data_IF_394403241333
#
_entry.id   IF_394403241333
#
_cell.length_a   1.000
_cell.length_b   1.000
_cell.length_c   1.000
_cell.angle_alpha   90.00
_cell.angle_beta   90.00
_cell.angle_gamma   90.00
#
_symmetry.space_group_name_H-M   'P 1'
#
loop_
_entity.id
_entity.type
_entity.pdbx_description
1 polymer ?
#
# COMPACT_ATOMS: atom_id res chain seq x y z
N UNK A 1 -37.51 61.36 15.17
CA UNK A 1 -38.26 61.35 16.08
C UNK A 1 -39.69 60.55 15.94
N UNK A 2 -39.91 60.07 16.02
CA UNK A 2 -40.09 59.07 17.59
C UNK A 2 -40.31 57.36 17.61
N UNK A 3 -39.35 57.00 18.46
CA UNK A 3 -40.35 56.02 19.60
C UNK A 3 -41.47 55.39 19.35
N UNK A 4 -42.05 54.15 19.18
CA UNK A 4 -41.45 53.05 20.43
C UNK A 4 -42.24 51.79 20.60
N UNK A 5 -42.35 50.58 20.45
CA UNK A 5 -42.29 49.21 21.69
C UNK A 5 -43.95 49.16 21.29
N UNK A 6 -44.00 47.56 21.72
CA UNK A 6 -43.64 46.34 22.59
C UNK A 6 -44.55 45.23 21.88
N UNK A 7 -43.82 44.13 21.81
CA UNK A 7 -44.05 42.93 22.90
C UNK A 7 -44.66 41.77 22.48
N UNK A 8 -44.39 40.31 21.94
CA UNK A 8 -44.40 38.85 22.54
C UNK A 8 -43.65 38.50 21.66
N UNK A 9 -42.34 37.35 22.24
CA UNK A 9 -41.76 37.01 22.97
C UNK A 9 -42.41 35.22 22.56
N UNK A 10 -41.69 34.52 22.08
CA UNK A 10 -40.60 33.10 22.74
C UNK A 10 -39.99 32.62 21.05
N UNK A 11 -38.82 32.13 21.36
CA UNK A 11 -37.93 31.89 22.29
C UNK A 11 -37.40 29.94 22.08
N UNK A 12 -35.92 30.42 21.69
CA UNK A 12 -35.08 29.41 22.10
C UNK A 12 -35.37 27.94 20.88
N UNK A 13 -34.48 27.19 19.90
CA UNK A 13 -32.96 27.08 19.75
C UNK A 13 -32.80 26.12 19.11
N UNK A 14 -31.56 25.49 18.69
CA UNK A 14 -30.74 24.76 17.87
C UNK A 14 -31.31 22.84 17.99
N UNK A 15 -30.67 22.58 17.20
CA UNK A 15 -30.14 21.14 17.26
C UNK A 15 -30.62 20.13 16.69
N UNK A 16 -30.19 19.00 16.41
CA UNK A 16 -30.06 17.80 15.69
C UNK A 16 -30.69 16.63 15.24
N UNK A 17 -30.85 16.10 13.63
CA UNK A 17 -30.99 15.33 13.23
C UNK A 17 -30.52 14.36 14.27
N UNK A 18 -31.42 13.08 14.41
CA UNK A 18 -31.37 11.95 15.01
C UNK A 18 -31.15 10.93 13.93
N UNK A 19 -29.67 10.05 14.91
CA UNK A 19 -29.44 8.46 14.19
C UNK A 19 -29.79 7.82 15.43
N UNK A 20 -30.62 7.02 15.11
CA UNK A 20 -31.43 5.77 16.20
C UNK A 20 -29.63 4.89 16.17
N UNK A 21 -29.29 4.36 17.46
CA UNK A 21 -28.68 2.89 17.70
C UNK A 21 -29.53 2.69 18.85
N UNK A 22 -30.26 1.17 18.85
CA UNK A 22 -30.57 0.33 20.15
C UNK A 22 -29.70 -0.08 21.28
N UNK A 23 -30.12 -0.02 22.86
CA UNK A 23 -28.96 -0.37 23.75
C UNK A 23 -29.85 -0.62 24.50
N UNK A 24 -29.80 -1.75 25.33
CA UNK A 24 -30.66 -2.40 26.54
C UNK A 24 -29.60 -3.77 26.92
N UNK A 25 -29.16 -4.17 28.15
CA UNK A 25 -29.77 -3.58 29.53
C UNK A 25 -28.40 -4.34 30.41
N UNK A 26 -27.43 -3.54 31.33
CA UNK A 26 -28.50 -3.31 32.50
C UNK A 26 -27.44 -3.12 33.74
N UNK A 27 -27.53 -2.29 34.88
CA UNK A 27 -26.86 -2.10 35.74
C UNK A 27 -26.85 -3.33 37.01
N UNK A 28 -25.89 -3.58 38.23
CA UNK A 28 -26.15 -3.28 39.63
C UNK A 28 -24.48 -3.19 40.27
N UNK A 29 -24.21 -2.59 40.88
CA UNK A 29 -23.01 -2.54 41.98
C UNK A 29 -23.26 -3.42 42.85
N UNK A 30 -22.05 -3.50 43.61
CA UNK A 30 -21.28 -3.72 44.96
C UNK A 30 -20.01 -3.45 45.26
N UNK A 31 -19.41 -2.74 46.02
CA UNK A 31 -18.63 -2.89 47.07
C UNK A 31 -17.26 -3.56 47.20
N UNK A 32 -15.95 -2.95 47.73
CA UNK A 32 -15.37 -2.79 48.86
C UNK A 32 -14.38 -3.69 49.31
N UNK A 33 -13.36 -3.33 49.17
CA UNK A 33 -12.06 -3.59 50.20
C UNK A 33 -11.14 -5.12 50.15
N UNK A 34 -10.28 -5.42 49.76
CA UNK A 34 -8.42 -5.33 50.35
C UNK A 34 -8.57 -6.62 50.91
N UNK A 35 -7.04 -6.90 50.69
CA UNK A 35 -5.80 -7.51 51.62
C UNK A 35 -4.96 -8.31 51.33
N UNK A 36 -3.26 -8.70 51.74
CA UNK A 36 -2.06 -8.94 51.30
C UNK A 36 -2.04 -10.20 51.83
N UNK A 37 -1.07 -10.81 51.42
CA UNK A 37 0.08 -11.69 51.59
C UNK A 37 0.20 -13.00 51.14
N UNK A 38 0.84 -13.36 50.26
CA UNK A 38 2.41 -13.83 49.95
C UNK A 38 2.66 -15.12 49.77
N UNK A 39 3.57 -16.25 49.34
CA UNK A 39 3.81 -17.06 49.50
C UNK A 39 3.68 -18.86 48.93
N UNK A 40 4.43 -19.39 47.97
CA UNK A 40 5.14 -20.24 47.96
C UNK A 40 4.45 -21.67 47.21
N UNK A 41 5.57 -22.04 46.35
CA UNK A 41 5.95 -23.19 45.72
C UNK A 41 5.04 -24.32 45.72
N UNK A 42 5.51 -25.15 44.49
CA UNK A 42 6.00 -26.31 43.47
C UNK A 42 4.87 -27.31 43.07
N UNK A 43 5.18 -27.65 42.04
CA UNK A 43 4.98 -28.75 41.30
C UNK A 43 4.21 -29.50 40.23
N UNK A 44 4.82 -29.67 39.21
CA UNK A 44 4.39 -31.18 38.49
C UNK A 44 3.48 -31.72 37.68
N UNK A 45 3.30 -31.59 36.55
CA UNK A 45 2.78 -32.56 35.18
C UNK A 45 1.43 -32.99 35.32
N UNK A 46 1.78 -33.38 33.61
CA UNK A 46 1.14 -34.10 32.76
C UNK A 46 -0.67 -33.79 32.09
N UNK A 47 -0.46 -34.26 30.89
CA UNK A 47 -2.23 -34.45 29.87
C UNK A 47 -2.60 -33.49 29.29
N UNK A 48 -2.79 -34.25 28.02
CA UNK A 48 -3.58 -33.57 27.06
C UNK A 48 -5.00 -34.19 26.90
N UNK A 49 -6.48 -33.20 26.38
CA UNK A 49 -6.85 -33.16 25.08
C UNK A 49 -7.65 -32.45 24.89
N UNK A 50 -8.16 -31.96 24.01
CA UNK A 50 -8.95 -31.47 23.10
C UNK A 50 -9.93 -30.04 23.08
N UNK A 51 -10.13 -29.42 21.77
CA UNK A 51 -11.20 -29.02 21.50
C UNK A 51 -10.87 -27.50 21.59
N UNK A 52 -11.33 -26.57 21.00
CA UNK A 52 -12.06 -25.31 20.24
C UNK A 52 -12.55 -24.46 21.35
N UNK A 53 -12.06 -22.92 20.54
CA UNK A 53 -12.49 -21.81 20.71
C UNK A 53 -13.00 -21.05 21.83
N UNK A 54 -11.92 -20.35 22.07
CA UNK A 54 -12.59 -18.48 23.00
C UNK A 54 -11.42 -17.52 23.20
N UNK A 55 -11.79 -16.49 22.25
CA UNK A 55 -10.52 -15.24 22.49
C UNK A 55 -10.62 -14.76 24.25
N UNK A 56 -9.56 -15.11 24.60
CA UNK A 56 -9.61 -14.10 25.71
C UNK A 56 -8.40 -12.58 25.76
N UNK A 57 -9.15 -12.06 26.35
CA UNK A 57 -8.28 -10.36 26.31
C UNK A 57 -8.15 -10.80 27.76
N UNK A 58 -6.49 -10.40 27.79
CA UNK A 58 -5.98 -9.95 29.28
C UNK A 58 -6.11 -8.63 29.68
N UNK A 59 -6.85 -7.93 30.41
CA UNK A 59 -6.66 -6.43 31.02
C UNK A 59 -5.97 -6.34 32.27
N UNK A 60 -4.67 -5.46 32.13
CA UNK A 60 -4.36 -5.08 33.15
C UNK A 60 -4.15 -3.60 33.07
N UNK A 61 -4.61 -2.84 34.45
CA UNK A 61 -4.59 -1.38 34.39
C UNK A 61 -3.90 -0.63 35.21
N UNK A 62 -3.24 0.33 35.63
CA UNK A 62 -2.20 1.18 34.44
C UNK A 62 -0.82 1.11 35.97
N UNK A 63 0.43 1.22 34.43
CA UNK A 63 1.00 1.62 34.59
C UNK A 63 1.26 2.84 34.14
N UNK A 64 1.59 4.56 33.98
CA UNK A 64 1.77 5.66 33.55
C UNK A 64 3.07 5.50 32.55
N UNK A 65 2.66 4.73 31.02
CA UNK A 65 3.49 4.99 29.99
C UNK A 65 3.20 4.15 28.84
N UNK A 66 1.99 3.54 28.86
CA UNK A 66 1.03 2.94 27.75
C UNK A 66 0.56 3.17 26.79
N UNK A 67 0.45 4.81 25.95
CA UNK A 67 -0.20 5.50 25.18
C UNK A 67 0.75 5.67 24.31
N UNK A 68 1.66 5.01 24.13
CA UNK A 68 2.63 5.07 22.71
C UNK A 68 2.81 4.17 21.62
N UNK A 69 2.55 2.85 22.00
CA UNK A 69 3.02 1.88 21.38
C UNK A 69 2.04 0.70 20.46
N UNK A 70 0.88 1.16 20.09
CA UNK A 70 0.13 0.49 18.75
C UNK A 70 -0.05 0.61 17.51
N UNK A 71 0.57 1.57 17.37
CA UNK A 71 0.52 2.03 15.99
C UNK A 71 2.26 1.80 15.25
N UNK A 72 2.67 1.08 15.44
CA UNK A 72 4.12 0.96 14.77
C UNK A 72 4.25 -0.51 14.09
N UNK A 73 2.99 -1.30 14.13
CA UNK A 73 3.04 -3.11 13.76
C UNK A 73 2.39 -3.28 12.63
N UNK A 74 3.66 -3.71 11.45
CA UNK A 74 3.36 -4.06 10.37
C UNK A 74 3.11 -3.36 8.65
N UNK A 75 4.72 -3.40 8.36
CA UNK A 75 4.75 -3.20 6.98
C UNK A 75 6.33 -4.35 6.64
N UNK A 76 5.79 -5.71 6.75
CA UNK A 76 6.44 -6.91 6.70
C UNK A 76 5.72 -7.53 5.31
N UNK A 77 5.43 -7.04 4.02
CA UNK A 77 5.14 -8.14 3.22
C UNK A 77 5.56 -7.49 1.61
N UNK A 78 6.24 -6.76 1.81
CA UNK A 78 7.24 -5.71 0.40
C UNK A 78 8.74 -5.89 0.91
N UNK A 79 8.93 -6.81 0.44
CA UNK A 79 10.72 -7.46 0.83
C UNK A 79 11.58 -6.12 -0.12
N UNK A 80 12.84 -5.55 0.68
CA UNK A 80 14.13 -5.55 -0.16
C UNK A 80 14.35 -6.55 -1.35
N UNK A 81 14.55 -5.51 -2.72
CA UNK A 81 15.62 -5.98 -3.35
C UNK A 81 16.25 -4.64 -4.10
N UNK A 82 16.94 -3.87 -3.20
CA UNK A 82 18.34 -2.91 -3.05
C UNK A 82 18.75 -2.89 -1.90
N UNK A 83 19.95 -3.62 -2.29
CA UNK A 83 21.03 -3.69 -0.63
C UNK A 83 21.14 -4.90 0.23
N UNK A 84 22.59 -5.24 0.28
CA UNK A 84 22.48 -6.06 1.47
C UNK A 84 22.94 -5.33 2.88
N UNK A 85 22.08 -4.32 3.85
CA UNK A 85 22.36 -4.02 4.97
C UNK A 85 22.46 -5.03 5.77
N UNK A 86 23.80 -5.33 6.55
CA UNK A 86 23.83 -5.98 8.09
C UNK A 86 22.87 -5.63 8.88
N UNK A 87 21.76 -6.39 9.67
CA UNK A 87 20.72 -5.49 10.75
C UNK A 87 21.51 -4.98 11.79
N UNK A 88 22.63 -5.02 11.98
CA UNK A 88 23.34 -3.68 13.05
C UNK A 88 23.31 -2.66 12.83
N UNK A 89 23.43 -2.08 11.56
CA UNK A 89 23.66 -0.65 11.19
C UNK A 89 22.26 -0.01 10.74
N UNK A 90 21.01 -0.61 11.36
CA UNK A 90 19.65 -0.24 10.79
C UNK A 90 19.19 1.06 11.79
N UNK A 91 20.17 1.47 13.26
CA UNK A 91 19.45 1.87 14.13
C UNK A 91 19.56 3.29 13.96
N UNK A 92 21.17 3.68 13.37
CA UNK A 92 21.86 4.96 14.15
C UNK A 92 20.96 6.05 13.47
N UNK A 93 20.42 5.97 11.95
CA UNK A 93 20.62 7.16 11.53
C UNK A 93 18.45 7.21 10.49
N UNK A 94 17.84 6.76 11.03
CA UNK A 94 16.69 6.58 10.36
C UNK A 94 15.64 7.64 10.50
N UNK A 95 15.50 8.02 9.29
CA UNK A 95 14.34 9.46 9.87
C UNK A 95 13.21 9.50 10.40
N UNK A 96 12.87 10.16 10.97
CA UNK A 96 12.07 10.13 12.34
C UNK A 96 10.56 10.61 11.50
N UNK A 97 10.22 9.13 12.29
CA UNK A 97 8.30 8.77 11.44
C UNK A 97 7.66 9.44 12.74
N UNK A 98 6.66 10.41 11.95
CA UNK A 98 5.76 10.82 13.06
C UNK A 98 4.48 9.76 13.62
N UNK A 99 3.89 9.97 14.37
CA UNK A 99 2.73 9.21 15.40
C UNK A 99 1.97 9.30 13.67
N UNK A 100 1.26 8.64 13.69
CA UNK A 100 0.30 8.30 12.60
C UNK A 100 0.61 8.07 11.01
N UNK A 101 2.21 8.12 10.50
CA UNK A 101 2.16 8.17 9.50
C UNK A 101 1.79 6.69 8.49
N UNK A 102 1.57 6.59 7.31
CA UNK A 102 1.39 5.27 6.84
C UNK A 102 2.00 5.33 5.59
N UNK A 103 3.16 4.38 5.92
CA UNK A 103 3.72 3.77 4.57
C UNK A 103 3.02 2.47 4.43
N UNK A 104 2.38 1.89 3.19
CA UNK A 104 1.51 0.75 2.64
C UNK A 104 2.92 -0.35 2.10
N UNK A 105 3.84 0.43 1.61
CA UNK A 105 4.77 -0.44 0.71
C UNK A 105 6.00 -0.10 1.41
N UNK A 106 7.37 -1.39 0.89
CA UNK A 106 8.09 -1.53 0.71
C UNK A 106 9.10 -1.34 2.31
N UNK A 107 10.35 -0.81 2.47
CA UNK A 107 11.47 -1.29 3.69
C UNK A 107 10.51 -0.39 4.95
N UNK A 108 10.65 -0.48 6.36
CA UNK A 108 10.25 0.38 7.38
C UNK A 108 11.57 0.85 7.25
N UNK A 109 11.30 2.56 7.45
CA UNK A 109 12.63 3.39 8.01
C UNK A 109 13.32 3.79 6.38
N UNK A 110 13.06 2.65 5.03
CA UNK A 110 13.40 4.03 3.94
C UNK A 110 12.64 4.97 3.60
N UNK A 111 11.84 5.55 4.41
CA UNK A 111 10.44 6.35 3.73
C UNK A 111 9.98 7.40 5.06
N UNK A 112 10.36 8.60 4.72
CA UNK A 112 9.83 9.57 5.96
C UNK A 112 8.83 10.62 5.65
N UNK A 113 7.70 10.73 6.15
CA UNK A 113 7.39 12.45 5.50
C UNK A 113 7.86 13.85 6.45
N UNK A 114 8.29 14.60 5.77
CA UNK A 114 8.62 15.78 6.35
C UNK A 114 7.59 16.90 6.60
N UNK A 115 7.86 18.25 7.21
CA UNK A 115 6.45 19.12 7.08
C UNK A 115 6.40 19.75 5.04
N UNK A 116 5.31 20.17 5.60
CA UNK A 116 5.11 21.15 3.73
C UNK A 116 4.61 20.57 2.99
N UNK A 117 4.71 19.42 3.13
CA UNK A 117 3.84 18.21 1.85
C UNK A 117 5.40 17.45 1.31
N UNK A 118 6.59 17.32 2.45
CA UNK A 118 7.33 16.86 1.55
C UNK A 118 7.55 15.27 2.14
N UNK A 119 8.19 14.41 1.34
CA UNK A 119 8.64 12.61 1.64
C UNK A 119 10.23 12.40 1.56
N UNK A 120 11.06 12.21 2.51
CA UNK A 120 12.23 11.72 2.52
C UNK A 120 12.57 10.38 1.71
N UNK A 121 13.47 10.25 1.22
CA UNK A 121 13.55 8.70 0.77
C UNK A 121 14.56 8.24 0.89
N UNK A 122 15.86 7.76 1.65
CA UNK A 122 16.84 6.94 1.67
C UNK A 122 17.29 6.27 0.17
N UNK A 123 18.30 6.84 -0.21
CA UNK A 123 19.14 6.05 -1.60
C UNK A 123 20.53 5.82 -0.87
N UNK A 124 20.86 4.99 -1.66
CA UNK A 124 21.88 4.34 -1.83
C UNK A 124 23.48 5.15 -1.77
N UNK A 125 23.34 6.15 -2.60
CA UNK A 125 24.17 7.45 -2.81
C UNK A 125 24.31 8.01 -3.82
N UNK A 126 25.46 8.63 -4.38
CA UNK A 126 24.74 10.10 -5.73
C UNK A 126 24.65 9.02 -6.77
N UNK A 127 24.50 7.97 -7.20
CA UNK A 127 24.92 6.83 -8.43
C UNK A 127 23.61 6.51 -8.38
N UNK A 128 22.91 6.61 -7.23
CA UNK A 128 21.50 5.79 -7.17
C UNK A 128 20.41 5.61 -8.61
N UNK A 129 20.12 4.74 -8.67
CA UNK A 129 19.04 4.55 -10.26
C UNK A 129 17.85 5.17 -9.68
N UNK A 130 17.48 5.23 -8.70
CA UNK A 130 16.41 5.96 -8.34
C UNK A 130 16.60 7.37 -8.39
N UNK A 131 17.63 8.11 -8.10
CA UNK A 131 17.89 9.40 -7.87
C UNK A 131 18.51 9.87 -9.83
N UNK A 132 19.05 9.04 -9.99
CA UNK A 132 19.19 9.14 -11.59
C UNK A 132 18.15 9.21 -12.70
N UNK A 133 17.10 8.50 -12.14
CA UNK A 133 15.60 8.28 -12.95
C UNK A 133 14.70 10.05 -12.46
N UNK A 134 14.70 10.05 -11.24
CA UNK A 134 13.95 11.50 -10.94
C UNK A 134 15.18 12.96 -11.74
N UNK A 135 15.93 12.97 -11.53
CA UNK A 135 16.51 13.79 -12.76
C UNK A 135 15.72 13.67 -14.05
N UNK A 136 16.27 12.46 -14.74
CA UNK A 136 15.21 12.87 -16.13
C UNK A 136 14.10 12.77 -16.01
N UNK A 137 13.32 12.08 -15.42
CA UNK A 137 11.84 12.35 -15.57
C UNK A 137 11.21 13.64 -14.97
N UNK A 138 11.99 14.54 -14.68
CA UNK A 138 12.03 16.05 -14.32
C UNK A 138 11.88 16.99 -15.48
N UNK A 139 13.02 16.12 -16.41
CA UNK A 139 13.45 16.73 -17.84
C UNK A 139 12.28 16.45 -18.97
N UNK A 140 11.52 15.09 -18.59
CA UNK A 140 11.09 15.15 -19.73
C UNK A 140 9.16 15.35 -19.72
N UNK A 141 8.86 16.51 -20.59
CA UNK A 141 7.77 17.10 -20.45
C UNK A 141 6.44 15.95 -20.57
N UNK A 142 6.22 14.87 -20.84
CA UNK A 142 5.22 13.98 -19.89
C UNK A 142 5.73 13.30 -19.11
N UNK A 143 6.63 12.81 -18.94
CA UNK A 143 7.07 11.76 -17.39
C UNK A 143 6.70 12.80 -15.70
N UNK A 144 7.25 13.82 -16.24
CA UNK A 144 7.04 14.61 -15.13
C UNK A 144 5.66 15.26 -14.52
N UNK A 145 4.43 14.84 -15.54
CA UNK A 145 3.56 14.99 -15.08
C UNK A 145 2.19 13.75 -14.68
N UNK A 146 3.60 12.47 -14.83
CA UNK A 146 2.90 11.42 -14.19
C UNK A 146 3.60 10.72 -12.48
N UNK A 147 4.52 11.60 -12.52
CA UNK A 147 5.15 11.14 -10.85
C UNK A 147 5.55 12.24 -10.28
N UNK A 148 5.58 12.00 -8.64
CA UNK A 148 5.61 12.38 -7.73
C UNK A 148 6.82 13.88 -8.03
N UNK A 149 6.65 15.09 -7.52
CA UNK A 149 8.15 15.79 -7.72
C UNK A 149 8.72 15.84 -7.43
N UNK A 150 9.86 15.97 -8.09
CA UNK A 150 11.17 15.85 -7.19
C UNK A 150 11.63 16.99 -6.69
N UNK A 151 12.13 17.10 -5.75
CA UNK A 151 12.52 18.46 -4.83
C UNK A 151 13.76 18.45 -4.44
N UNK A 152 14.54 17.55 -4.63
CA UNK A 152 16.33 17.56 -4.23
C UNK A 152 16.57 16.66 -3.94
N UNK A 153 18.43 16.92 -3.52
CA UNK A 153 18.97 15.45 -2.81
C UNK A 153 19.18 16.36 -1.63
N UNK A 154 19.38 15.50 -0.22
CA UNK A 154 19.79 15.70 0.92
C UNK A 154 20.89 14.39 1.22
N UNK A 155 22.42 15.23 2.15
CA UNK A 155 22.75 14.23 3.03
C UNK A 155 22.91 14.39 4.50
N UNK A 156 23.26 13.83 4.86
CA UNK A 156 22.79 14.10 6.75
C UNK A 156 23.40 13.02 7.15
N UNK A 157 24.57 13.01 7.87
CA UNK A 157 25.45 12.22 8.93
C UNK A 157 26.10 11.28 7.92
N UNK A 158 26.24 11.12 6.17
CA UNK A 158 26.83 10.21 5.34
C UNK A 158 25.75 9.84 5.01
N UNK A 159 24.76 9.82 5.32
CA UNK A 159 23.11 9.14 4.56
C UNK A 159 22.85 10.32 3.26
N UNK A 160 22.42 9.36 2.42
CA UNK A 160 21.85 10.36 1.01
C UNK A 160 20.31 10.25 1.14
N UNK A 161 19.83 11.30 0.74
CA UNK A 161 18.27 11.00 0.60
C UNK A 161 17.74 12.28 -0.78
N UNK A 162 16.94 11.65 -1.28
CA UNK A 162 15.88 12.40 -2.44
C UNK A 162 14.98 12.72 -1.13
N UNK A 163 14.01 13.89 -1.56
CA UNK A 163 13.18 14.65 -1.02
C UNK A 163 12.23 14.84 -2.83
N UNK A 164 10.53 13.82 -2.00
CA UNK A 164 9.64 13.96 -3.32
C UNK A 164 8.70 14.85 -2.71
N UNK A 165 7.51 15.68 -3.37
CA UNK A 165 6.55 15.75 -3.24
C UNK A 165 5.70 14.37 -2.35
N UNK A 166 4.92 14.64 -1.05
CA UNK A 166 4.24 14.09 -1.08
C UNK A 166 2.70 14.01 -1.61
N UNK A 167 2.38 12.34 -1.75
CA UNK A 167 1.19 12.70 -2.80
C UNK A 167 -0.30 12.21 -1.86
N UNK A 168 0.37 12.45 -0.69
CA UNK A 168 -0.96 12.40 0.65
C UNK A 168 -1.27 13.88 1.06
N UNK A 169 -0.07 14.96 0.85
CA UNK A 169 -0.05 16.01 1.37
C UNK A 169 -1.75 16.63 0.56
N UNK A 170 -2.70 17.20 1.42
CA UNK A 170 -3.90 18.32 0.81
C UNK A 170 -4.95 17.13 1.20
N UNK A 171 -4.92 15.53 1.12
CA UNK A 171 -5.62 14.61 1.11
C UNK A 171 -6.57 14.63 2.64
N UNK A 172 -7.66 14.92 2.96
CA UNK A 172 -8.15 14.26 4.31
C UNK A 172 -8.71 13.06 4.46
N UNK A 173 -7.94 12.29 5.33
CA UNK A 173 -8.54 10.65 5.83
C UNK A 173 -8.53 10.11 4.34
N UNK A 174 -7.13 9.65 3.35
CA UNK A 174 -7.50 9.23 2.31
C UNK A 174 -7.79 8.49 2.53
N UNK A 175 -8.27 7.73 1.18
CA UNK A 175 -8.17 5.56 0.79
C UNK A 175 -7.43 5.84 0.06
N UNK A 176 -6.26 4.99 -0.56
CA UNK A 176 -4.65 4.01 -0.74
C UNK A 176 -4.89 3.23 -1.15
N UNK A 177 -4.25 2.99 -2.52
CA UNK A 177 -4.01 1.93 -3.01
C UNK A 177 -2.70 1.89 -3.79
N UNK A 178 -2.47 0.79 -3.55
CA UNK A 178 -0.73 0.15 -4.23
C UNK A 178 -1.37 -0.57 -5.54
N UNK A 179 -0.40 -0.19 -6.84
CA UNK A 179 -0.33 -1.24 -7.62
C UNK A 179 0.70 -1.64 -8.26
N UNK A 180 1.48 -2.79 -7.98
CA UNK A 180 2.43 -2.49 -8.52
C UNK A 180 2.63 -3.38 -10.19
N UNK A 181 3.33 -2.77 -11.22
CA UNK A 181 3.09 -3.29 -12.50
C UNK A 181 4.06 -3.39 -13.18
N UNK A 182 3.53 -4.10 -14.58
CA UNK A 182 4.53 -5.21 -15.56
C UNK A 182 4.24 -6.70 -15.22
N UNK A 183 4.58 -7.40 -15.82
CA UNK A 183 5.03 -8.71 -16.19
C UNK A 183 5.97 -9.31 -14.84
N UNK A 184 6.75 -8.47 -14.62
CA UNK A 184 8.28 -8.85 -13.46
C UNK A 184 8.53 -8.26 -13.03
N UNK A 185 9.37 -8.39 -11.92
CA UNK A 185 9.78 -7.19 -10.84
C UNK A 185 11.41 -7.53 -11.01
N UNK A 186 11.76 -8.22 -11.74
CA UNK A 186 13.12 -8.49 -11.40
C UNK A 186 14.06 -8.11 -12.89
N UNK A 187 15.58 -7.20 -12.74
CA UNK A 187 15.83 -7.04 -13.49
C UNK A 187 16.92 -8.46 -13.90
N UNK A 188 17.32 -8.48 -15.55
CA UNK A 188 18.19 -9.73 -16.07
C UNK A 188 18.97 -9.91 -15.65
N UNK A 189 19.76 -9.23 -14.78
CA UNK A 189 21.25 -9.80 -13.76
C UNK A 189 20.57 -10.09 -12.89
N UNK A 190 19.25 -10.17 -12.33
CA UNK A 190 19.05 -10.87 -10.80
C UNK A 190 18.53 -12.10 -11.51
N UNK A 191 18.47 -12.61 -12.64
CA UNK A 191 18.33 -14.06 -13.31
C UNK A 191 19.43 -15.13 -13.05
N UNK A 192 20.29 -14.26 -12.89
CA UNK A 192 21.68 -15.56 -13.04
C UNK A 192 22.46 -15.08 -11.89
N UNK A 193 21.66 -14.73 -10.62
CA UNK A 193 22.00 -15.12 -9.26
C UNK A 193 21.59 -16.24 -8.32
N UNK A 194 22.53 -17.20 -8.10
CA UNK A 194 22.05 -18.30 -7.43
C UNK A 194 21.91 -17.96 -5.95
N UNK A 195 22.47 -17.13 -5.21
CA UNK A 195 22.74 -16.97 -3.44
C UNK A 195 21.35 -17.60 -3.33
N UNK A 196 21.17 -18.17 -2.41
CA UNK A 196 19.70 -19.11 -1.52
C UNK A 196 19.77 -17.68 -0.26
N UNK A 197 18.57 -17.68 0.23
CA UNK A 197 17.49 -17.03 0.93
C UNK A 197 16.96 -17.62 2.04
N UNK A 198 17.48 -17.67 2.89
CA UNK A 198 16.53 -18.47 4.01
C UNK A 198 15.05 -17.65 4.10
N UNK A 199 15.07 -16.34 4.47
CA UNK A 199 13.86 -15.56 4.89
C UNK A 199 12.84 -15.49 3.38
N UNK A 200 13.58 -15.46 2.30
CA UNK A 200 12.70 -15.66 1.03
C UNK A 200 11.83 -16.89 1.12
N UNK A 201 12.40 -18.38 1.32
CA UNK A 201 11.84 -19.46 1.65
C UNK A 201 10.76 -19.68 2.39
N UNK A 202 10.62 -18.93 4.31
CA UNK A 202 9.98 -18.46 5.11
C UNK A 202 8.95 -18.12 4.53
N UNK A 203 9.29 -17.19 3.82
CA UNK A 203 7.97 -16.04 2.81
C UNK A 203 6.90 -16.73 2.01
N UNK A 204 7.51 -17.64 1.00
CA UNK A 204 7.29 -18.77 0.49
C UNK A 204 6.31 -19.83 1.22
N UNK A 205 6.37 -20.36 2.08
CA UNK A 205 5.93 -21.32 3.16
C UNK A 205 4.55 -20.88 3.86
N UNK A 206 4.98 -19.14 3.99
CA UNK A 206 4.10 -18.27 4.96
C UNK A 206 2.89 -18.51 3.64
N UNK A 207 2.64 -18.16 2.63
CA UNK A 207 2.07 -18.12 1.45
C UNK A 207 1.50 -19.57 1.11
N UNK A 208 2.13 -20.25 0.25
CA UNK A 208 2.02 -21.84 0.12
C UNK A 208 3.02 -23.03 0.65
N UNK A 209 2.98 -23.75 1.91
CA UNK A 209 4.04 -24.91 2.19
C UNK A 209 3.51 -25.68 1.23
N UNK A 210 3.22 -25.95 0.07
CA UNK A 210 3.31 -26.83 -0.74
C UNK A 210 4.02 -26.66 -2.09
N UNK A 211 4.91 -25.17 -1.92
CA UNK A 211 5.23 -24.77 -2.90
C UNK A 211 6.64 -24.60 -3.80
N UNK A 212 7.73 -25.01 -1.98
CA UNK A 212 8.54 -25.15 -2.62
C UNK A 212 8.86 -26.25 -3.01
N UNK A 213 9.66 -27.05 -3.50
CA UNK A 213 10.25 -28.46 -4.32
C UNK A 213 10.77 -29.03 -2.69
N UNK A 214 11.14 -30.10 -2.94
CA UNK A 214 11.25 -31.39 -2.27
C UNK A 214 13.23 -30.69 -1.20
N UNK A 215 13.69 -30.53 -2.67
CA UNK A 215 15.36 -29.61 -2.59
C UNK A 215 15.44 -28.57 -1.67
N UNK A 216 14.12 -27.44 -1.96
CA UNK A 216 13.89 -26.19 -1.43
C UNK A 216 13.78 -26.52 0.03
N UNK A 217 12.82 -27.72 0.29
CA UNK A 217 12.37 -27.66 1.88
C UNK A 217 13.66 -28.76 2.35
N UNK A 218 14.61 -29.50 1.89
CA UNK A 218 15.20 -29.97 2.47
C UNK A 218 16.50 -28.85 2.79
N UNK A 219 16.78 -27.47 2.20
CA UNK A 219 17.86 -26.51 2.63
C UNK A 219 17.36 -25.33 3.36
N UNK A 220 15.92 -25.31 3.28
CA UNK A 220 15.34 -24.10 3.98
C UNK A 220 15.17 -22.77 3.18
N UNK A 221 15.79 -22.98 2.11
CA UNK A 221 16.10 -21.63 1.09
C UNK A 221 16.20 -21.75 -0.09
N UNK A 222 15.89 -20.31 -0.50
CA UNK A 222 15.65 -20.45 -2.20
C UNK A 222 16.07 -19.37 -2.65
N UNK A 223 16.21 -19.52 -4.44
CA UNK A 223 16.83 -18.27 -4.56
C UNK A 223 15.85 -17.05 -4.93
N UNK A 224 16.24 -15.87 -5.14
CA UNK A 224 15.46 -14.80 -5.12
C UNK A 224 15.01 -14.85 -6.39
N UNK A 225 14.89 -15.31 -7.58
CA UNK A 225 14.26 -15.14 -8.68
C UNK A 225 12.96 -16.29 -8.67
N UNK A 226 13.37 -17.39 -7.90
CA UNK A 226 12.62 -18.06 -7.72
C UNK A 226 11.07 -17.86 -7.02
N UNK A 227 11.54 -16.97 -5.69
CA UNK A 227 10.92 -16.33 -4.81
C UNK A 227 9.62 -15.54 -6.00
N UNK A 228 10.31 -14.91 -6.65
CA UNK A 228 9.60 -13.97 -7.54
C UNK A 228 8.83 -14.27 -8.57
N UNK A 229 9.30 -15.60 -9.13
CA UNK A 229 8.24 -16.13 -9.89
C UNK A 229 7.15 -16.61 -9.55
N UNK A 230 7.22 -16.90 -8.07
CA UNK A 230 6.11 -17.55 -7.19
C UNK A 230 5.65 -16.58 -7.18
N UNK A 231 5.81 -15.38 -6.30
CA UNK A 231 4.54 -14.36 -6.59
C UNK A 231 4.30 -14.34 -7.28
N UNK A 232 4.35 -14.08 -8.62
CA UNK A 232 4.20 -13.37 -9.80
C UNK A 232 3.13 -14.49 -10.38
N UNK A 233 3.11 -15.77 -10.52
CA UNK A 233 2.59 -16.79 -9.99
C UNK A 233 1.02 -16.57 -9.34
N UNK A 234 1.05 -16.51 -8.05
CA UNK A 234 0.43 -16.72 -6.87
C UNK A 234 -0.76 -15.40 -7.12
N UNK A 235 -0.62 -14.54 -7.68
CA UNK A 235 -0.97 -13.15 -7.85
C UNK A 235 -1.59 -12.93 -9.97
N UNK A 236 -2.00 -11.61 -9.16
CA UNK A 236 -2.38 -11.28 -11.43
C UNK A 236 -1.13 -10.87 -12.02
N UNK A 237 0.19 -10.87 -11.26
CA UNK A 237 1.37 -9.98 -11.80
C UNK A 237 1.20 -10.98 -13.73
N UNK A 238 1.83 -12.17 -13.34
CA UNK A 238 2.04 -13.15 -14.80
C UNK A 238 0.90 -13.06 -16.15
N UNK A 239 -0.49 -12.50 -15.47
CA UNK A 239 -1.77 -12.69 -16.61
C UNK A 239 -1.63 -11.66 -17.12
N UNK A 240 -2.00 -10.34 -15.99
CA UNK A 240 -2.36 -8.98 -16.14
C UNK A 240 -1.41 -8.09 -16.14
N UNK A 241 0.29 -8.32 -15.86
CA UNK A 241 0.94 -7.25 -15.81
C UNK A 241 0.51 -6.21 -14.23
N UNK A 242 -0.13 -6.28 -13.58
CA UNK A 242 -0.05 -5.74 -12.15
C UNK A 242 -0.31 -6.91 -11.04
N UNK A 243 -0.52 -6.55 -9.87
CA UNK A 243 -0.94 -6.99 -9.01
C UNK A 243 -1.30 -5.51 -7.80
N UNK A 244 -2.41 -5.61 -6.90
CA UNK A 244 -2.79 -4.76 -5.62
C UNK A 244 -1.67 -5.34 -4.76
N UNK A 245 -0.60 -4.72 -4.11
CA UNK A 245 0.31 -4.59 -3.25
C UNK A 245 -0.33 -4.69 -1.88
N UNK A 246 -1.52 -3.41 -1.80
CA UNK A 246 -1.62 -2.73 -0.48
C UNK A 246 -3.00 -1.70 -0.95
N UNK A 247 -3.71 -1.95 0.39
CA UNK A 247 -4.94 -0.88 -0.03
C UNK A 247 -5.03 -0.81 1.60
N UNK A 248 -5.47 0.75 1.67
CA UNK A 248 -6.23 1.21 3.18
C UNK A 248 -7.36 2.13 2.92
N UNK A 249 -8.46 2.04 3.18
CA UNK A 249 -9.59 2.81 3.30
C UNK A 249 -10.08 3.72 4.67
N UNK A 250 -10.55 4.89 4.79
CA UNK A 250 -10.98 5.38 5.11
C UNK A 250 -11.67 4.89 7.03
N UNK A 251 -10.83 5.12 8.32
CA UNK A 251 -11.92 4.35 9.05
C UNK A 251 -11.00 2.68 9.29
N UNK A 252 -10.42 1.89 8.25
CA UNK A 252 -9.88 0.54 8.48
C UNK A 252 -8.26 0.63 8.63
N UNK A 253 -8.27 -0.56 9.24
CA UNK A 253 -6.56 -1.27 9.04
C UNK A 253 -6.26 -1.42 7.98
N UNK A 254 -4.70 -1.18 7.21
CA UNK A 254 -3.97 -1.06 5.98
C UNK A 254 -4.56 -2.88 6.00
N UNK A 255 -4.90 -3.13 4.59
CA UNK A 255 -4.79 -4.40 4.12
C UNK A 255 -3.80 -5.11 3.04
N UNK A 256 -3.11 -5.84 3.60
CA UNK A 256 -1.66 -6.15 2.84
C UNK A 256 -1.72 -7.57 2.11
N UNK A 257 -2.64 -8.51 2.84
CA UNK A 257 -2.77 -9.86 2.67
C UNK A 257 -3.40 -9.96 0.93
N UNK A 258 -2.98 -9.13 0.36
CA UNK A 258 -3.62 -9.47 -1.06
C UNK A 258 -2.48 -10.61 -2.46
N UNK A 259 -1.48 -11.17 -1.50
CA UNK A 259 -0.74 -11.85 -2.43
C UNK A 259 -1.36 -12.82 -3.09
N UNK A 260 -2.46 -13.25 -3.37
CA UNK A 260 -3.55 -14.55 -4.14
C UNK A 260 -4.43 -14.15 -4.29
N UNK A 261 -4.72 -12.43 -4.95
CA UNK A 261 -5.62 -11.73 -5.50
C UNK A 261 -5.57 -12.15 -7.06
N UNK A 262 -5.72 -12.88 -7.69
CA UNK A 262 -5.01 -13.18 -9.19
C UNK A 262 -6.43 -13.21 -9.86
N UNK A 263 -7.61 -14.09 -10.12
CA UNK A 263 -8.93 -13.67 -10.84
C UNK A 263 -9.13 -12.60 -10.91
N UNK A 264 -9.93 -12.28 -12.38
CA UNK A 264 -10.57 -11.51 -13.00
C UNK A 264 -11.71 -11.13 -11.89
N UNK A 265 -12.23 -11.70 -10.94
CA UNK A 265 -13.57 -11.52 -10.18
C UNK A 265 -12.97 -11.05 -9.25
N UNK A 266 -11.94 -11.70 -8.30
CA UNK A 266 -10.80 -10.71 -7.17
C UNK A 266 -10.56 -9.89 -7.44
N UNK A 267 -10.23 -9.64 -8.74
CA UNK A 267 -9.49 -8.14 -8.77
C UNK A 267 -10.17 -7.03 -8.97
N UNK A 268 -11.18 -7.27 -9.45
CA UNK A 268 -12.93 -6.41 -9.50
C UNK A 268 -13.76 -6.39 -8.25
N UNK A 269 -13.72 -7.06 -7.56
CA UNK A 269 -13.85 -7.17 -6.39
C UNK A 269 -13.18 -6.07 -5.36
N UNK A 270 -11.85 -6.66 -5.29
CA UNK A 270 -10.80 -5.38 -4.40
C UNK A 270 -10.98 -4.03 -4.68
N UNK A 271 -10.84 -4.09 -6.46
CA UNK A 271 -10.72 -2.44 -6.51
C UNK A 271 -12.50 -2.34 -6.50
N UNK A 272 -13.50 -2.72 -6.28
CA UNK A 272 -14.89 -2.14 -6.60
C UNK A 272 -15.02 -1.88 -4.80
N UNK A 273 -14.45 -2.59 -4.11
CA UNK A 273 -14.71 -2.47 -2.52
C UNK A 273 -13.82 -1.14 -2.44
N UNK A 274 -12.63 -0.76 -2.78
CA UNK A 274 -11.86 0.33 -2.38
C UNK A 274 -12.75 1.45 -3.11
N UNK A 275 -13.47 1.42 -4.20
CA UNK A 275 -13.84 3.10 -4.54
C UNK A 275 -15.24 2.76 -3.68
N UNK A 276 -15.85 1.63 -3.16
CA UNK A 276 -17.05 1.43 -2.11
C UNK A 276 -17.84 2.24 -3.11
N UNK A 277 -18.51 1.66 -4.16
CA UNK A 277 -19.50 2.47 -5.13
C UNK A 277 -19.50 3.75 -5.72
N UNK A 278 -18.30 4.15 -4.72
CA UNK A 278 -18.14 5.94 -5.54
C UNK A 278 -18.23 6.02 -6.90
N UNK A 279 -19.13 6.02 -7.81
CA UNK A 279 -19.16 6.05 -9.57
C UNK A 279 -18.37 7.23 -10.14
N UNK A 280 -18.09 8.18 -9.44
CA UNK A 280 -17.40 9.59 -9.42
C UNK A 280 -15.80 9.21 -9.31
N UNK A 281 -15.19 9.10 -8.06
CA UNK A 281 -14.05 8.18 -7.89
C UNK A 281 -13.76 7.51 -9.34
N UNK A 282 -14.27 6.21 -9.35
CA UNK A 282 -13.87 5.27 -10.64
C UNK A 282 -13.88 6.16 -11.69
N UNK A 283 -14.49 6.86 -11.90
CA UNK A 283 -14.76 7.71 -13.22
C UNK A 283 -13.36 8.68 -13.44
N UNK A 284 -13.25 9.53 -12.61
CA UNK A 284 -11.81 9.92 -11.73
C UNK A 284 -10.45 9.61 -11.88
N UNK A 285 -10.32 8.13 -11.48
CA UNK A 285 -9.02 7.29 -11.54
C UNK A 285 -9.28 6.76 -12.86
N UNK A 286 -10.09 6.23 -14.04
CA UNK A 286 -9.94 5.93 -15.06
C UNK A 286 -9.79 7.17 -16.20
N UNK A 287 -9.86 8.14 -15.76
CA UNK A 287 -9.64 9.12 -16.81
C UNK A 287 -8.47 9.68 -16.44
N UNK A 288 -7.88 9.34 -15.17
CA UNK A 288 -6.46 10.27 -15.01
C UNK A 288 -5.82 8.39 -15.64
N UNK A 289 -5.94 7.24 -15.43
CA UNK A 289 -5.30 6.25 -15.60
C UNK A 289 -5.17 6.17 -17.38
N UNK A 290 -6.11 6.73 -18.23
CA UNK A 290 -5.95 7.06 -19.23
C UNK A 290 -4.64 7.55 -19.94
N UNK A 291 -5.05 9.20 -19.31
CA UNK A 291 -4.04 10.27 -19.87
C UNK A 291 -2.68 9.90 -18.86
N UNK A 292 -2.11 9.29 -18.19
CA UNK A 292 -0.97 8.63 -17.57
C UNK A 292 -0.56 7.89 -18.72
N UNK A 293 -0.93 6.74 -19.43
CA UNK A 293 -1.09 5.80 -20.81
C UNK A 293 -0.55 6.51 -21.77
N UNK A 294 -0.98 7.53 -21.90
CA UNK A 294 -1.01 8.60 -23.54
C UNK A 294 0.58 9.36 -22.72
N UNK A 295 0.60 9.39 -21.52
CA UNK A 295 2.21 10.52 -21.40
C UNK A 295 3.17 9.43 -21.31
N UNK A 296 3.02 8.30 -20.99
CA UNK A 296 4.22 7.25 -20.92
C UNK A 296 4.43 6.75 -22.08
N UNK A 297 3.19 6.70 -23.26
CA UNK A 297 3.53 6.90 -24.35
C UNK A 297 4.55 7.70 -25.25
N UNK A 298 4.57 8.78 -25.13
CA UNK A 298 4.77 9.98 -25.83
C UNK A 298 6.12 10.17 -25.09
N UNK A 299 6.65 9.63 -23.80
CA UNK A 299 7.89 9.92 -22.91
C UNK A 299 9.01 9.30 -23.50
N UNK A 300 10.23 10.08 -24.12
CA UNK A 300 11.63 9.37 -24.34
C UNK A 300 12.09 8.61 -22.64
N UNK A 301 11.88 9.10 -21.58
CA UNK A 301 12.24 8.34 -20.82
C UNK A 301 11.66 7.38 -20.66
N UNK A 302 10.43 6.95 -20.78
CA UNK A 302 10.08 5.49 -20.88
C UNK A 302 10.51 4.87 -22.45
N UNK A 303 10.88 5.39 -23.25
CA UNK A 303 11.12 5.04 -24.48
C UNK A 303 12.16 4.63 -24.43
N UNK A 304 13.42 4.50 -23.54
CA UNK A 304 14.78 4.62 -23.26
C UNK A 304 14.84 4.07 -21.67
N UNK A 305 13.91 3.31 -21.23
CA UNK A 305 14.05 3.24 -19.88
C UNK A 305 13.89 1.36 -20.04
N UNK A 306 13.99 0.65 -18.90
CA UNK A 306 13.08 -0.68 -18.61
C UNK A 306 12.88 0.04 -16.96
N UNK A 307 11.40 -0.14 -16.80
CA UNK A 307 11.00 0.18 -15.26
C UNK A 307 10.27 -0.81 -14.55
N UNK A 308 11.05 -1.51 -13.77
CA UNK A 308 11.01 -2.68 -13.12
C UNK A 308 10.05 -1.68 -11.83
N UNK A 309 9.30 -3.01 -11.31
CA UNK A 309 8.72 -2.83 -9.81
C UNK A 309 7.77 -1.65 -9.39
N UNK A 310 7.66 -0.52 -10.16
CA UNK A 310 7.11 0.66 -10.09
C UNK A 310 5.75 0.36 -9.63
N UNK A 311 4.80 1.17 -9.27
CA UNK A 311 3.65 1.04 -8.88
C UNK A 311 2.98 2.01 -9.02
N UNK A 312 1.66 2.04 -9.58
CA UNK A 312 0.67 3.01 -9.93
C UNK A 312 0.17 2.89 -8.56
N UNK A 313 0.37 4.59 -7.85
CA UNK A 313 -0.28 4.97 -6.31
C UNK A 313 -1.93 5.79 -6.54
N UNK A 314 -2.60 5.29 -6.04
CA UNK A 314 -4.28 6.16 -6.16
C UNK A 314 -4.22 6.37 -4.98
N UNK A 315 -4.59 7.45 -4.76
CA UNK A 315 -5.14 8.20 -3.35
C UNK A 315 -6.39 9.28 -3.67
N UNK A 316 -7.49 9.03 -2.70
CA UNK A 316 -8.50 9.36 -2.99
C UNK A 316 -9.19 9.90 -1.20
N UNK A 317 -10.16 11.13 -1.99
CA UNK A 317 -10.80 11.34 -0.79
C UNK A 317 -12.45 12.34 -0.81
N UNK A 318 -13.13 12.80 0.35
CA UNK A 318 -14.29 13.10 -0.82
C UNK A 318 -13.83 13.93 -1.57
N UNK A 319 -13.03 15.11 -1.69
CA UNK A 319 -12.98 16.29 -2.47
C UNK A 319 -12.23 15.93 -3.85
N UNK A 320 -11.34 15.14 -3.88
CA UNK A 320 -10.03 14.68 -5.12
C UNK A 320 -9.23 13.51 -5.00
N UNK A 321 -9.12 13.20 -6.21
CA UNK A 321 -8.65 11.95 -6.30
C UNK A 321 -6.97 12.11 -7.56
N UNK A 322 -5.88 11.45 -6.70
CA UNK A 322 -4.59 11.51 -7.30
C UNK A 322 -4.32 10.76 -7.41
N UNK A 323 -3.84 10.18 -8.89
CA UNK A 323 -3.23 8.87 -9.13
C UNK A 323 -1.51 9.06 -9.66
N UNK A 324 -0.53 8.55 -9.61
CA UNK A 324 0.83 9.02 -9.86
C UNK A 324 1.35 7.03 -10.02
N UNK A 325 2.40 7.79 -10.86
CA UNK A 325 3.73 6.23 -10.93
C UNK A 325 4.78 6.32 -9.66
N UNK A 326 4.71 5.92 -9.12
CA UNK A 326 5.84 5.69 -8.02
C UNK A 326 7.21 4.56 -8.39
N UNK A 327 8.01 4.48 -6.99
CA UNK A 327 9.12 3.00 -6.86
C UNK A 327 10.12 3.96 -8.69
N UNK A 328 11.01 4.32 -8.43
CA UNK A 328 11.56 3.94 -9.65
C UNK A 328 13.52 3.36 -9.52
N UNK A 329 13.33 2.54 -8.29
CA UNK A 329 14.54 2.25 -8.00
C UNK A 329 15.10 1.03 -9.19
N UNK A 330 14.27 0.46 -9.63
CA UNK A 330 14.78 -0.51 -11.08
C UNK A 330 14.55 -0.12 -12.31
N UNK A 331 14.61 1.56 -12.29
CA UNK A 331 14.39 2.39 -13.64
C UNK A 331 15.38 2.23 -14.34
N UNK A 332 16.00 1.49 -14.95
CA UNK A 332 17.27 1.23 -15.47
C UNK A 332 17.56 1.75 -17.65
N UNK A 333 17.89 2.37 -17.73
CA UNK A 333 18.59 2.51 -18.80
C UNK A 333 18.40 1.68 -19.67
N UNK A 334 17.75 1.46 -21.34
CA UNK A 334 17.81 0.72 -22.34
C UNK A 334 19.29 -0.29 -22.46
N UNK A 335 19.93 -1.05 -23.15
CA UNK A 335 21.08 -1.44 -23.61
C UNK A 335 20.82 -0.79 -25.38
N UNK A 336 22.19 -0.19 -25.76
CA UNK A 336 21.98 0.41 -27.13
C UNK A 336 21.71 0.00 -28.18
N UNK A 337 20.48 0.38 -29.18
CA UNK A 337 19.66 -0.16 -29.72
C UNK A 337 18.61 -0.80 -29.11
N UNK A 338 18.09 -0.73 -27.88
CA UNK A 338 17.01 -2.13 -27.40
C UNK A 338 16.03 -1.11 -27.62
N UNK A 339 14.52 -1.59 -28.03
CA UNK A 339 13.48 -0.96 -28.03
C UNK A 339 12.19 -1.73 -27.91
N UNK A 340 11.77 -0.85 -26.56
CA UNK A 340 10.64 -1.80 -25.59
C UNK A 340 9.12 -0.81 -25.84
N UNK A 341 8.32 -1.67 -26.23
CA UNK A 341 6.73 -1.64 -26.09
C UNK A 341 6.32 -1.24 -24.73
N UNK A 342 6.76 -1.84 -23.59
CA UNK A 342 6.28 -1.79 -22.76
C UNK A 342 4.72 -2.70 -22.79
N UNK A 343 4.98 -3.53 -23.55
CA UNK A 343 3.51 -4.40 -24.08
C UNK A 343 3.74 -5.81 -23.97
N UNK A 344 4.74 -6.19 -24.85
CA UNK A 344 5.40 -7.06 -25.35
C UNK A 344 5.54 -8.14 -24.67
N UNK A 345 5.78 -9.62 -24.19
CA UNK A 345 5.72 -10.50 -23.21
C UNK A 345 7.50 -10.46 -23.01
N UNK A 346 7.56 -10.39 -21.74
CA UNK A 346 9.15 -10.47 -21.47
C UNK A 346 9.94 -11.59 -21.81
N UNK A 347 10.41 -11.79 -22.46
CA UNK A 347 12.06 -12.59 -23.07
C UNK A 347 13.19 -12.41 -22.71
N UNK A 348 14.39 -13.09 -22.13
CA UNK A 348 15.38 -12.85 -21.40
C UNK A 348 16.07 -12.18 -22.97
N UNK A 349 16.75 -10.49 -22.44
CA UNK A 349 17.52 -9.69 -23.37
C UNK A 349 16.32 -8.57 -24.43
N UNK A 350 14.98 -9.07 -23.83
CA UNK A 350 14.42 -8.09 -24.98
C UNK A 350 13.44 -6.92 -24.00
N UNK A 351 14.19 -7.16 -22.53
CA UNK A 351 14.19 -5.97 -21.81
C UNK A 351 12.74 -5.84 -21.70
N UNK A 352 11.67 -6.31 -21.74
CA UNK A 352 10.27 -5.97 -21.58
C UNK A 352 9.90 -6.44 -20.39
N UNK A 353 8.88 -5.15 -19.84
CA UNK A 353 8.37 -5.54 -18.43
C UNK A 353 6.91 -5.28 -18.05
N UNK A 354 6.06 -4.82 -19.24
CA UNK A 354 5.35 -5.37 -19.14
C UNK A 354 4.03 -3.95 -18.63
N UNK A 355 4.93 -2.52 -18.42
CA UNK A 355 4.35 -1.30 -17.51
C UNK A 355 3.34 -0.84 -18.63
N UNK A 356 2.90 -0.83 -19.74
CA UNK A 356 2.03 -0.45 -20.49
C UNK A 356 0.91 -1.53 -20.53
N UNK A 357 1.08 -2.20 -20.68
CA UNK A 357 0.27 -3.97 -20.94
C UNK A 357 -0.71 -4.01 -19.56
N UNK A 358 0.00 -3.73 -18.58
CA UNK A 358 -0.24 -3.20 -17.04
C UNK A 358 -1.67 -2.20 -17.12
N UNK A 359 -0.70 -1.00 -18.03
CA UNK A 359 -1.83 -0.10 -17.66
C UNK A 359 -3.19 -0.45 -18.35
N UNK A 360 -2.97 -1.28 -19.96
CA UNK A 360 -4.05 -1.43 -20.19
C UNK A 360 -5.24 -2.78 -19.92
N UNK A 361 -4.85 -3.54 -18.86
CA UNK A 361 -5.71 -4.27 -18.79
C UNK A 361 -5.77 -3.97 -17.19
N UNK A 362 -5.31 -2.69 -16.19
CA UNK A 362 -6.05 -1.72 -14.97
C UNK A 362 -7.18 -1.19 -15.69
N UNK A 363 -7.04 -0.49 -16.79
CA UNK A 363 -8.12 0.51 -17.49
C UNK A 363 -9.34 -0.40 -17.40
N UNK A 364 -9.00 -1.82 -18.29
CA UNK A 364 -10.40 -2.55 -18.66
C UNK A 364 -10.64 -3.10 -17.46
N UNK A 365 -10.10 -3.00 -15.91
CA UNK A 365 -10.76 -3.70 -14.90
C UNK A 365 -11.29 -2.57 -14.43
N UNK A 366 -10.99 -1.27 -14.30
CA UNK A 366 -11.46 0.31 -13.66
C UNK A 366 -12.79 0.24 -14.77
N UNK A 367 -12.47 -0.05 -15.84
CA UNK A 367 -13.81 0.45 -17.03
C UNK A 367 -15.10 -0.74 -16.17
N UNK A 368 -15.00 -2.11 -16.03
CA UNK A 368 -15.85 -3.01 -15.51
C UNK A 368 -16.24 -2.63 -13.99
N UNK A 369 -15.33 -1.86 -13.26
CA UNK A 369 -16.04 -1.62 -11.77
C UNK A 369 -17.07 -0.39 -12.04
N UNK A 370 -16.63 0.68 -12.92
CA UNK A 370 -17.19 1.89 -13.17
C UNK A 370 -18.98 1.73 -13.64
N UNK A 371 -18.89 0.87 -14.36
CA UNK A 371 -20.00 0.26 -15.05
C UNK A 371 -21.00 -0.54 -14.06
N UNK A 372 -20.24 -1.14 -12.93
CA UNK A 372 -20.88 -2.13 -11.94
C UNK A 372 -21.40 -0.92 -11.18
N UNK A 373 -20.73 -0.30 -10.95
CA UNK A 373 -21.21 1.00 -9.58
C UNK A 373 -23.03 1.26 -10.08
N UNK A 374 -22.70 1.26 -11.47
CA UNK A 374 -23.99 2.30 -12.35
C UNK A 374 -24.83 1.49 -11.78
N UNK A 375 -25.10 -0.06 -12.05
CA UNK A 375 -26.03 -0.81 -12.09
C UNK A 375 -26.70 -0.90 -10.68
N UNK A 376 -25.65 -0.73 -9.74
CA UNK A 376 -26.17 -1.12 -8.20
C UNK A 376 -26.87 0.24 -7.93
N UNK A 377 -26.55 1.79 -8.30
CA UNK A 377 -27.16 2.58 -7.94
C UNK A 377 -28.80 2.54 -8.45
N UNK A 378 -28.49 2.26 -9.94
CA UNK A 378 -29.76 2.20 -10.19
C UNK A 378 -30.77 1.39 -9.39
N UNK A 379 -30.33 -0.42 -9.28
CA UNK A 379 -31.25 -1.17 -8.03
C UNK A 379 -31.83 -0.45 -6.69
N UNK A 380 -30.97 0.53 -6.53
CA UNK A 380 -31.31 0.93 -5.37
C UNK A 380 -32.27 1.96 -5.26
N UNK A 381 -32.30 2.99 -6.56
CA UNK A 381 -33.25 3.62 -6.36
C UNK A 381 -34.70 3.30 -7.11
N UNK A 382 -34.45 2.21 -7.67
CA UNK A 382 -35.95 1.60 -7.96
C UNK A 382 -36.43 0.70 -7.14
N UNK A 383 -36.05 0.25 -5.97
CA UNK A 383 -36.29 0.03 -4.68
C UNK A 383 -37.01 0.91 -3.82
N UNK A 384 -36.45 2.21 -3.33
CA UNK A 384 -37.10 2.91 -2.99
C UNK A 384 -37.90 4.24 -3.65
N UNK A 385 -38.69 3.88 -4.99
CA UNK A 385 -39.67 4.51 -5.56
C UNK A 385 -41.10 4.17 -5.53
N UNK A 386 -41.08 1.78 -4.78
CA UNK A 386 -41.70 0.91 -4.60
C UNK A 386 -42.05 0.88 -3.60
N UNK A 387 -42.49 1.94 -2.55
CA UNK A 387 -42.83 2.37 -1.16
C UNK A 387 -43.98 3.12 -0.85
#
# INVERSE_FOLDING_TARGET
MTSSIFLTMAGWTSDKFRLSCIDNNGLKRTLLKMLILDNGTKNSNIEAERTATEYLVDQGVPTTNANKSLLSFLAINALELSAPASPVLLECNAPTVPPGWLQLSGHPKSIAPLANGIVRKRISGPNDTELLAYRQLMVDPHAIKVVPKFLGVHQVAGEHFIDLHNMLHGFTEPNVMDIKMGFRTFTESEVSNTALREDLYQKMIAVDPSAPSADEHARQAITKLRYMQFRENMSSTQEKGFRIEALRMRGCSPVTDLKTIKTDHQIRTTIGHFVNGRRSIAKDILKRLRQMRTLIEKSEFFQRHQVLGSSVFIVYDDHQVGVWLIDFAKALPLPPGTKVTHRRRWQMGNCEEGLLHGFDELIRTMEAVQQQAQHSSVRHQSRATDV
#
